data_IF_789749938512
#
_entry.id   IF_789749938512
#
_cell.length_a   1.000
_cell.length_b   1.000
_cell.length_c   1.000
_cell.angle_alpha   90.00
_cell.angle_beta   90.00
_cell.angle_gamma   90.00
#
_symmetry.space_group_name_H-M   'P 1'
#
loop_
_entity.id
_entity.type
_entity.pdbx_description
1 polymer ?
#
# COMPACT_ATOMS: atom_id res chain seq x y z
N UNK A 1 9.38 3.75 13.59
CA UNK A 1 8.14 4.04 12.98
C UNK A 1 7.60 5.50 13.43
N UNK A 2 8.23 5.99 14.63
CA UNK A 2 8.02 7.89 14.52
C UNK A 2 8.03 8.70 12.78
N UNK A 3 8.64 8.07 12.01
CA UNK A 3 9.22 8.33 10.28
C UNK A 3 7.73 8.54 9.68
N UNK A 4 6.83 7.49 10.19
CA UNK A 4 5.15 7.30 9.92
C UNK A 4 4.29 8.63 10.18
N UNK A 5 3.34 8.80 8.82
CA UNK A 5 2.36 9.82 9.15
C UNK A 5 1.42 9.60 10.35
N UNK A 6 1.31 10.25 11.21
CA UNK A 6 -0.02 10.01 11.88
C UNK A 6 -1.30 9.73 11.08
N UNK A 7 -2.25 9.04 11.70
CA UNK A 7 -3.12 8.43 10.58
C UNK A 7 -4.47 9.52 10.93
N UNK A 8 -4.79 9.94 10.21
CA UNK A 8 -6.14 11.23 10.47
C UNK A 8 -7.43 10.96 10.57
N UNK A 9 -8.05 11.34 11.57
CA UNK A 9 -9.24 11.15 11.94
C UNK A 9 -10.14 11.05 10.64
N UNK A 10 -10.74 9.55 11.07
CA UNK A 10 -12.03 9.25 10.10
C UNK A 10 -11.83 8.36 8.98
N UNK A 11 -10.48 8.12 8.85
CA UNK A 11 -10.17 7.14 7.51
C UNK A 11 -9.95 5.68 8.24
N UNK A 12 -10.58 4.97 6.90
CA UNK A 12 -10.81 3.66 7.50
C UNK A 12 -9.97 2.64 5.93
N UNK A 13 -9.78 1.51 6.60
CA UNK A 13 -9.50 0.84 5.83
C UNK A 13 -9.78 -0.58 5.64
N UNK A 14 -9.77 -1.60 4.60
CA UNK A 14 -10.55 -2.46 4.55
C UNK A 14 -9.46 -3.83 4.56
N UNK A 15 -9.51 -4.78 5.26
CA UNK A 15 -8.91 -6.24 5.70
C UNK A 15 -9.69 -7.80 5.29
N UNK A 16 -9.30 -8.07 4.03
CA UNK A 16 -9.52 -9.22 4.03
C UNK A 16 -8.78 -10.56 4.10
N UNK A 17 -9.48 -11.64 4.92
CA UNK A 17 -8.68 -12.63 5.17
C UNK A 17 -9.37 -13.95 4.67
N UNK A 18 -8.78 -14.59 4.03
CA UNK A 18 -8.72 -16.27 3.44
C UNK A 18 -9.81 -17.17 4.45
N UNK A 19 -9.96 -17.04 5.34
CA UNK A 19 -11.02 -17.72 6.02
C UNK A 19 -12.13 -17.10 6.91
N UNK A 20 -13.23 -17.96 7.02
CA UNK A 20 -13.77 -17.17 8.46
C UNK A 20 -13.50 -17.17 9.96
N UNK A 21 -12.84 -18.04 9.78
CA UNK A 21 -12.01 -18.74 11.37
C UNK A 21 -11.07 -17.68 11.74
N UNK A 22 -9.80 -17.15 10.98
CA UNK A 22 -9.02 -15.97 10.84
C UNK A 22 -9.80 -14.74 10.56
N UNK A 23 -10.99 -14.61 9.63
CA UNK A 23 -11.81 -13.34 10.51
C UNK A 23 -12.01 -12.71 11.52
N UNK A 24 -12.48 -14.51 12.17
CA UNK A 24 -13.45 -14.30 13.66
C UNK A 24 -12.29 -14.04 14.83
N UNK A 25 -11.17 -14.59 14.61
CA UNK A 25 -10.27 -14.32 15.58
C UNK A 25 -9.47 -12.69 15.32
N UNK A 26 -9.58 -12.33 13.97
CA UNK A 26 -9.17 -11.17 13.91
C UNK A 26 -10.02 -9.87 14.24
N UNK A 27 -11.18 -9.80 14.38
CA UNK A 27 -12.21 -9.20 14.63
C UNK A 27 -12.09 -9.31 16.35
N UNK A 28 -11.91 -10.25 17.19
CA UNK A 28 -11.87 -10.88 18.63
C UNK A 28 -10.84 -10.20 19.08
N UNK A 29 -9.35 -9.99 18.48
CA UNK A 29 -8.53 -9.36 18.83
C UNK A 29 -8.30 -7.91 18.59
N UNK A 30 -8.77 -7.18 17.69
CA UNK A 30 -8.78 -5.88 17.40
C UNK A 30 -9.84 -5.46 18.59
N UNK A 31 -11.28 -5.82 18.51
CA UNK A 31 -12.29 -5.73 19.82
C UNK A 31 -11.62 -5.21 21.28
N UNK A 32 -10.77 -6.43 21.46
CA UNK A 32 -9.61 -6.46 23.06
C UNK A 32 -9.05 -4.99 22.76
N UNK A 33 -8.29 -4.92 21.55
CA UNK A 33 -7.26 -3.68 21.57
C UNK A 33 -8.23 -2.61 21.70
N UNK A 34 -9.54 -2.25 21.20
CA UNK A 34 -10.63 -1.06 21.16
C UNK A 34 -10.95 -0.96 22.70
N UNK A 35 -10.82 -2.05 23.80
CA UNK A 35 -11.30 -1.29 24.82
C UNK A 35 -12.97 -2.32 25.19
N UNK A 36 -12.91 -3.94 24.53
CA UNK A 36 -13.45 -4.69 25.25
C UNK A 36 -14.83 -4.86 24.18
N UNK A 37 -15.58 -6.18 24.03
CA UNK A 37 -16.51 -6.28 23.17
C UNK A 37 -17.86 -5.56 23.11
N UNK A 38 -17.99 -4.40 22.21
CA UNK A 38 -19.27 -3.75 21.73
C UNK A 38 -19.82 -4.84 21.05
N UNK A 39 -21.46 -4.78 21.26
CA UNK A 39 -22.23 -5.39 20.68
C UNK A 39 -22.15 -5.63 19.46
N UNK A 40 -21.91 -6.59 18.69
CA UNK A 40 -22.25 -6.63 17.20
C UNK A 40 -23.51 -6.07 16.84
N UNK A 41 -24.10 -5.28 17.18
CA UNK A 41 -26.00 -4.60 16.69
C UNK A 41 -25.81 -3.33 17.13
N UNK A 42 -26.29 -2.57 16.25
CA UNK A 42 -27.16 -1.17 15.87
C UNK A 42 -26.55 -0.27 15.58
N UNK A 43 -26.17 -0.17 14.13
CA UNK A 43 -26.29 1.45 13.81
C UNK A 43 -26.02 2.45 15.02
N UNK A 44 -24.74 2.68 15.13
CA UNK A 44 -24.42 4.37 15.36
C UNK A 44 -23.00 3.99 14.59
N UNK A 45 -22.40 5.45 13.66
CA UNK A 45 -21.15 5.15 13.11
C UNK A 45 -20.23 6.18 14.42
N UNK A 46 -19.82 5.44 15.24
CA UNK A 46 -18.56 5.70 15.82
C UNK A 46 -17.82 5.51 15.08
N UNK A 47 -16.41 6.12 15.26
CA UNK A 47 -14.85 6.10 14.45
C UNK A 47 -14.56 4.94 15.06
N UNK A 48 -15.15 4.17 16.35
CA UNK A 48 -14.01 3.02 16.70
C UNK A 48 -15.25 1.67 16.31
N UNK A 49 -15.86 1.58 15.29
CA UNK A 49 -17.01 0.52 14.27
C UNK A 49 -15.80 -0.24 13.67
N UNK A 50 -15.72 -1.44 14.13
CA UNK A 50 -15.48 -2.55 13.26
C UNK A 50 -16.59 -2.65 12.41
N UNK A 51 -16.47 -3.20 10.82
CA UNK A 51 -17.33 -3.34 10.40
C UNK A 51 -17.26 -4.36 9.33
N UNK A 52 -18.23 -5.37 9.52
CA UNK A 52 -17.70 -6.61 8.76
C UNK A 52 -18.47 -6.29 7.26
N UNK A 53 -17.75 -7.13 6.28
CA UNK A 53 -17.92 -6.70 5.09
C UNK A 53 -17.97 -8.42 4.12
N UNK A 54 -19.23 -8.38 3.50
CA UNK A 54 -19.82 -9.88 2.87
C UNK A 54 -19.86 -9.81 1.26
N UNK A 55 -19.15 -8.85 0.73
CA UNK A 55 -18.58 -8.55 -0.95
C UNK A 55 -17.94 -9.98 -1.48
N UNK A 56 -17.18 -10.30 -0.66
CA UNK A 56 -16.17 -12.11 -1.33
C UNK A 56 -16.67 -13.21 -0.65
N UNK A 57 -17.47 -13.19 0.18
CA UNK A 57 -18.27 -14.40 0.46
C UNK A 57 -18.27 -15.33 -0.28
N UNK A 58 -18.21 -16.35 -0.53
CA UNK A 58 -17.15 -17.46 0.95
C UNK A 58 -15.84 -17.25 0.30
N UNK A 59 -14.87 -16.42 -0.71
CA UNK A 59 -14.10 -16.26 -1.06
C UNK A 59 -12.73 -15.92 0.27
N UNK A 60 -13.41 -14.73 0.20
CA UNK A 60 -12.45 -13.46 1.28
C UNK A 60 -13.47 -12.95 2.39
N UNK A 61 -12.98 -13.23 3.42
CA UNK A 61 -13.99 -12.11 4.98
C UNK A 61 -13.87 -10.57 4.79
N UNK A 62 -13.83 -9.75 4.64
CA UNK A 62 -13.82 -8.56 4.91
C UNK A 62 -14.00 -8.06 6.56
N UNK A 63 -12.95 -7.20 6.94
CA UNK A 63 -13.04 -6.48 8.25
C UNK A 63 -12.88 -4.46 7.36
N UNK A 64 -14.28 -3.86 7.80
CA UNK A 64 -13.64 -2.42 7.73
C UNK A 64 -13.60 -1.79 8.96
N UNK A 65 -12.56 -1.24 9.29
CA UNK A 65 -11.51 -0.56 10.78
C UNK A 65 -11.38 0.68 10.43
N UNK A 66 -10.85 1.38 11.40
CA UNK A 66 -9.94 2.78 11.51
C UNK A 66 -8.52 2.74 10.90
N UNK A 67 -8.02 3.25 10.54
CA UNK A 67 -6.87 3.63 10.35
C UNK A 67 -5.57 3.56 11.48
N UNK A 68 -6.19 4.27 12.14
CA UNK A 68 -5.81 4.84 13.65
C UNK A 68 -5.40 2.69 14.55
N UNK A 69 -6.30 2.17 14.63
CA UNK A 69 -6.93 0.74 15.24
C UNK A 69 -5.87 0.25 14.18
N UNK A 70 -5.83 -0.07 12.93
CA UNK A 70 -5.28 -1.18 12.13
C UNK A 70 -3.50 -0.55 12.45
N UNK A 71 -2.95 0.73 12.51
CA UNK A 71 -1.71 1.12 12.39
C UNK A 71 -1.08 0.71 14.08
N UNK A 72 -1.98 1.01 15.01
CA UNK A 72 -1.79 0.37 16.05
C UNK A 72 -1.66 -1.14 16.49
N UNK A 73 -2.59 -2.03 15.54
CA UNK A 73 -2.67 -3.48 16.10
C UNK A 73 -1.79 -4.39 15.27
N UNK A 74 -1.57 -3.43 13.94
CA UNK A 74 -0.23 -4.37 12.99
C UNK A 74 0.94 -3.94 13.11
N UNK A 75 1.54 -2.25 13.37
CA UNK A 75 2.91 -1.36 12.61
C UNK A 75 3.02 -0.95 14.24
N UNK A 76 2.09 -0.43 15.23
CA UNK A 76 3.00 0.10 16.37
C UNK A 76 3.48 -0.79 17.34
N UNK A 77 2.14 -2.06 17.61
CA UNK A 77 2.07 -2.72 18.71
C UNK A 77 3.24 -4.12 18.56
N UNK A 78 3.12 -4.23 17.45
CA UNK A 78 4.12 -5.91 16.67
C UNK A 78 5.48 -5.27 16.55
N UNK A 79 6.05 -6.69 16.91
CA UNK A 79 7.33 -7.03 16.48
C UNK A 79 7.79 -7.19 14.93
N UNK A 80 8.05 -6.10 14.18
CA UNK A 80 8.15 -5.69 12.62
C UNK A 80 9.38 -6.13 12.19
N UNK A 81 10.39 -7.01 12.54
CA UNK A 81 11.63 -6.73 12.56
C UNK A 81 11.72 -8.31 11.87
N UNK A 82 12.32 -7.94 11.11
CA UNK A 82 12.76 -9.22 10.10
C UNK A 82 13.22 -10.77 10.74
N UNK A 83 12.63 -11.89 10.85
CA UNK A 83 13.70 -12.73 11.39
C UNK A 83 14.79 -13.27 10.28
N UNK A 84 16.25 -13.60 11.12
CA UNK A 84 17.14 -13.94 9.96
C UNK A 84 16.62 -14.56 9.24
N UNK A 85 17.37 -14.76 7.57
CA UNK A 85 17.59 -15.37 6.76
C UNK A 85 15.93 -15.00 5.65
N UNK A 86 15.10 -13.79 6.39
CA UNK A 86 13.91 -13.63 5.86
C UNK A 86 14.72 -12.00 5.22
N UNK A 87 15.52 -11.30 5.24
CA UNK A 87 16.10 -10.07 4.74
C UNK A 87 15.87 -9.93 3.41
N UNK A 88 15.01 -9.41 2.75
CA UNK A 88 14.61 -9.09 1.79
C UNK A 88 15.74 -8.03 0.35
N UNK A 89 17.33 -7.99 1.33
CA UNK A 89 18.18 -7.02 0.76
C UNK A 89 17.97 -5.39 0.45
N UNK A 90 17.02 -5.32 1.09
CA UNK A 90 16.47 -3.63 0.85
C UNK A 90 15.74 -3.55 2.17
N UNK A 91 16.32 -2.35 2.32
CA UNK A 91 15.96 -2.22 4.27
C UNK A 91 14.53 -0.91 3.67
N UNK A 92 13.45 -1.23 3.98
CA UNK A 92 12.40 -0.73 4.78
C UNK A 92 12.43 1.15 4.47
N UNK A 93 11.82 1.97 3.61
CA UNK A 93 11.61 2.90 4.10
C UNK A 93 10.03 3.68 4.20
N UNK A 94 10.32 4.40 5.88
CA UNK A 94 9.03 5.27 6.38
C UNK A 94 8.02 5.66 4.84
N UNK A 95 8.35 6.49 4.02
CA UNK A 95 7.41 6.92 2.90
C UNK A 95 6.71 5.64 2.18
N UNK A 96 7.34 4.33 2.22
CA UNK A 96 6.63 3.64 1.20
C UNK A 96 5.31 3.02 2.29
N UNK A 97 5.48 3.09 3.60
CA UNK A 97 4.47 2.91 4.48
C UNK A 97 3.31 3.77 4.46
N UNK A 98 3.83 5.27 4.35
CA UNK A 98 2.90 6.22 4.09
C UNK A 98 2.36 5.90 2.57
N UNK A 99 3.08 5.81 1.48
CA UNK A 99 1.80 5.51 0.04
C UNK A 99 0.85 4.34 -0.05
N UNK A 100 1.48 3.12 0.72
CA UNK A 100 0.43 2.09 1.57
C UNK A 100 -0.77 2.36 2.15
N UNK A 101 -0.66 3.36 3.02
CA UNK A 101 -1.57 4.01 4.15
C UNK A 101 -2.48 4.98 3.06
N UNK A 102 -2.06 5.85 2.60
CA UNK A 102 -2.91 6.87 1.30
C UNK A 102 -3.29 5.90 0.52
N UNK A 103 -2.85 4.99 0.04
CA UNK A 103 -3.37 3.81 -0.87
C UNK A 103 -4.63 3.41 -0.83
N UNK A 104 -5.10 2.30 0.38
CA UNK A 104 -5.85 2.06 0.91
C UNK A 104 -6.70 2.40 1.54
N UNK A 105 -6.50 3.96 2.30
CA UNK A 105 -7.40 5.05 2.44
C UNK A 105 -7.94 6.02 1.39
N UNK A 106 -7.49 6.06 0.37
CA UNK A 106 -7.82 6.41 -1.08
C UNK A 106 -8.83 6.14 -2.01
N UNK A 107 -9.00 6.47 -2.65
CA UNK A 107 -10.66 6.69 -3.53
C UNK A 107 -10.19 5.57 -4.75
N UNK A 108 -9.22 5.17 -4.88
CA UNK A 108 -8.75 4.56 -6.23
C UNK A 108 -9.86 3.49 -6.63
N UNK A 109 -9.93 3.31 -8.18
CA UNK A 109 -10.65 2.17 -8.77
C UNK A 109 -9.51 1.28 -9.82
N UNK A 110 -9.67 0.08 -9.26
CA UNK A 110 -10.44 -0.71 -8.22
C UNK A 110 -9.79 -0.58 -6.61
N UNK A 111 -10.77 -0.93 -5.80
CA UNK A 111 -10.43 -0.32 -4.12
C UNK A 111 -9.41 -1.00 -4.02
N UNK A 112 -8.38 -0.14 -3.04
CA UNK A 112 -6.97 -0.85 -2.92
C UNK A 112 -7.63 -1.56 -1.62
N UNK A 113 -7.03 -2.36 -1.04
CA UNK A 113 -7.39 -3.02 0.32
C UNK A 113 -6.07 -3.58 0.76
N UNK A 114 -6.13 -4.33 1.80
CA UNK A 114 -5.36 -5.18 2.54
C UNK A 114 -5.84 -6.64 2.70
N UNK A 115 -4.77 -7.84 2.31
CA UNK A 115 -5.16 -9.24 2.42
C UNK A 115 -4.46 -9.68 3.28
N UNK A 116 -4.58 -10.43 4.57
CA UNK A 116 -3.86 -11.00 5.24
C UNK A 116 -3.80 -12.50 4.66
N UNK A 117 -2.64 -12.57 4.50
CA UNK A 117 -2.26 -13.74 4.01
C UNK A 117 -2.25 -15.23 5.24
N UNK A 118 -1.73 -14.73 5.91
CA UNK A 118 -1.50 -15.86 6.91
C UNK A 118 -3.12 -15.83 8.33
N UNK A 119 -3.46 -17.13 7.90
CA UNK A 119 -4.17 -17.55 7.86
C UNK A 119 -4.22 -18.67 9.72
N UNK A 120 -3.18 -18.50 9.95
CA UNK A 120 -2.91 -18.96 11.53
C UNK A 120 -3.00 -17.65 12.23
N UNK A 121 -2.30 -17.07 12.07
CA UNK A 121 -2.04 -16.01 12.41
C UNK A 121 -2.37 -14.42 12.07
N UNK A 122 -3.68 -14.64 12.22
CA UNK A 122 -4.33 -13.37 11.46
C UNK A 122 -3.95 -11.75 11.66
N UNK A 123 -3.17 -11.50 12.81
CA UNK A 123 -2.74 -10.37 13.54
C UNK A 123 -1.15 -10.32 13.13
N UNK A 124 -0.82 -11.28 12.12
CA UNK A 124 0.83 -11.31 11.32
C UNK A 124 1.09 -9.94 10.79
N UNK A 125 2.01 -8.94 10.81
CA UNK A 125 2.01 -8.33 10.16
C UNK A 125 3.37 -8.30 8.70
N UNK A 126 3.44 -9.04 8.93
CA UNK A 126 4.36 -9.62 7.66
C UNK A 126 3.66 -10.13 6.76
N UNK A 127 2.24 -10.88 6.81
CA UNK A 127 1.52 -11.43 5.37
C UNK A 127 0.56 -10.26 5.55
N UNK A 128 0.10 -8.95 5.38
CA UNK A 128 -0.31 -7.99 5.49
C UNK A 128 -0.07 -7.88 3.84
N UNK A 129 -0.86 -8.29 2.74
CA UNK A 129 -0.11 -7.76 1.47
C UNK A 129 -1.36 -6.48 0.89
N UNK A 130 -0.62 -5.97 -0.06
CA UNK A 130 -1.66 -4.68 -0.53
C UNK A 130 -2.92 -5.84 -1.75
N UNK A 131 -4.12 -5.21 -2.00
CA UNK A 131 -4.34 -6.01 -2.76
C UNK A 131 -5.65 -5.31 -3.88
N UNK A 132 -5.93 -5.49 -4.92
CA UNK A 132 -7.18 -4.90 -5.30
C UNK A 132 -8.58 -5.62 -5.44
N UNK A 133 -8.96 -4.82 -4.72
CA UNK A 133 -10.86 -5.54 -4.75
C UNK A 133 -11.88 -5.57 -6.10
N UNK A 134 -11.23 -6.19 -6.80
CA UNK A 134 -12.09 -6.55 -8.22
C UNK A 134 -12.87 -7.59 -8.37
N UNK A 135 -13.48 -7.83 -9.53
CA UNK A 135 -13.93 -9.58 -9.37
C UNK A 135 -13.40 -10.47 -7.62
N UNK A 136 -12.43 -10.25 -7.32
CA UNK A 136 -12.02 -11.09 -6.47
C UNK A 136 -10.96 -10.29 -5.79
N UNK A 137 -10.84 -10.19 -4.33
CA UNK A 137 -9.42 -9.92 -3.91
C UNK A 137 -8.35 -10.76 -4.21
N UNK A 138 -7.35 -9.80 -4.73
CA UNK A 138 -5.94 -10.70 -5.06
C UNK A 138 -4.78 -9.62 -4.30
N UNK A 139 -4.19 -9.84 -3.78
CA UNK A 139 -2.34 -9.62 -3.57
C UNK A 139 -2.04 -9.55 -4.84
N UNK A 140 -1.56 -8.23 -4.78
CA UNK A 140 -0.68 -7.62 -5.49
C UNK A 140 0.60 -7.63 -5.38
N UNK A 141 1.13 -8.45 -6.53
CA UNK A 141 2.87 -8.41 -6.42
C UNK A 141 2.97 -8.05 -7.56
N UNK A 142 3.92 -6.88 -7.80
CA UNK A 142 4.52 -5.53 -8.80
C UNK A 142 5.70 -5.82 -8.67
N UNK A 143 6.14 -7.10 -10.01
CA UNK A 143 7.26 -6.86 -10.41
C UNK A 143 7.47 -6.49 -11.75
N UNK A 144 8.56 -5.50 -11.99
CA UNK A 144 8.65 -5.35 -13.54
C UNK A 144 9.79 -5.93 -13.77
N UNK A 145 10.64 -6.69 -14.70
CA UNK A 145 11.41 -7.25 -15.18
C UNK A 145 11.52 -6.94 -16.74
N UNK A 146 12.00 -5.63 -16.27
CA UNK A 146 12.20 -5.43 -18.10
C UNK A 146 12.77 -6.29 -18.81
N UNK A 147 12.80 -7.56 -19.30
CA UNK A 147 13.71 -7.55 -20.50
C UNK A 147 13.48 -6.43 -21.61
N UNK A 148 14.86 -5.83 -21.64
CA UNK A 148 15.18 -5.16 -23.07
C UNK A 148 14.69 -6.09 -23.85
N UNK A 149 13.21 -6.11 -24.58
CA UNK A 149 12.71 -6.29 -25.93
C UNK A 149 12.98 -5.06 -26.94
N UNK A 150 14.45 -5.83 -27.37
CA UNK A 150 14.94 -5.25 -28.98
C UNK A 150 14.18 -5.70 -30.15
N UNK A 151 12.93 -5.11 -30.14
CA UNK A 151 12.46 -5.04 -31.76
C UNK A 151 12.60 -4.35 -33.28
N UNK A 152 13.38 -5.25 -33.87
CA UNK A 152 13.29 -4.41 -35.31
C UNK A 152 12.27 -3.84 -35.73
N UNK A 153 12.23 -3.06 -36.37
CA UNK A 153 11.55 -2.91 -37.57
C UNK A 153 9.79 -2.39 -36.72
N UNK A 154 9.54 -2.29 -35.23
CA UNK A 154 8.79 -1.24 -34.94
C UNK A 154 8.28 -0.09 -35.20
N UNK A 155 7.46 0.59 -35.62
CA UNK A 155 6.69 2.16 -35.52
C UNK A 155 6.12 2.06 -34.21
N UNK A 156 7.41 3.35 -33.90
CA UNK A 156 6.25 3.85 -32.38
C UNK A 156 5.75 5.44 -33.02
N UNK A 157 4.26 5.15 -31.73
CA UNK A 157 3.69 6.07 -31.83
C UNK A 157 4.83 7.45 -31.14
N UNK A 158 4.53 8.82 -31.58
CA UNK A 158 5.13 9.66 -30.86
C UNK A 158 4.55 9.93 -29.61
N UNK A 159 5.41 9.56 -28.06
CA UNK A 159 4.73 9.87 -27.15
C UNK A 159 4.37 11.68 -26.99
N UNK A 160 2.80 11.52 -26.05
CA UNK A 160 2.77 12.93 -25.60
C UNK A 160 3.53 13.49 -25.21
N UNK A 161 3.58 15.06 -25.70
CA UNK A 161 4.72 16.04 -25.09
C UNK A 161 4.94 16.53 -24.19
N UNK A 162 3.84 15.75 -22.80
CA UNK A 162 4.08 15.77 -21.16
C UNK A 162 4.80 14.66 -21.24
N UNK A 163 4.38 13.38 -21.51
CA UNK A 163 5.26 12.35 -21.57
C UNK A 163 6.41 12.02 -21.58
N UNK A 164 6.82 13.39 -23.08
CA UNK A 164 8.28 13.27 -23.05
C UNK A 164 9.07 14.52 -22.13
N UNK A 165 8.56 15.20 -21.52
CA UNK A 165 8.82 16.26 -20.94
C UNK A 165 9.55 15.42 -19.97
N UNK A 166 8.56 14.35 -19.15
CA UNK A 166 8.12 13.72 -17.78
C UNK A 166 9.79 12.90 -17.86
N UNK A 167 9.77 12.03 -18.97
CA UNK A 167 10.59 10.97 -19.39
C UNK A 167 12.07 12.14 -19.28
N UNK A 168 12.20 13.12 -19.99
CA UNK A 168 13.39 13.93 -19.93
C UNK A 168 13.87 14.16 -18.59
N UNK A 169 12.84 14.78 -18.25
CA UNK A 169 13.13 15.37 -16.49
C UNK A 169 13.36 14.07 -15.83
N UNK A 170 13.03 12.48 -15.41
CA UNK A 170 13.50 11.74 -15.23
C UNK A 170 14.68 11.07 -15.32
N UNK A 171 15.17 11.48 -16.33
CA UNK A 171 16.69 11.08 -17.11
C UNK A 171 17.52 11.96 -16.46
N UNK A 172 17.09 13.11 -16.72
CA UNK A 172 18.21 14.53 -15.93
C UNK A 172 18.46 13.85 -14.30
N UNK A 173 17.47 13.78 -14.12
CA UNK A 173 17.53 13.39 -12.39
C UNK A 173 18.25 12.08 -12.24
N UNK A 174 18.12 10.95 -13.39
CA UNK A 174 18.88 9.95 -12.94
C UNK A 174 20.61 10.29 -13.02
N UNK A 175 20.83 11.12 -14.28
CA UNK A 175 22.40 11.20 -14.13
C UNK A 175 22.83 12.12 -13.30
N UNK A 176 21.97 13.32 -12.41
CA UNK A 176 21.78 13.94 -11.25
C UNK A 176 22.40 12.84 -9.77
N UNK A 177 21.58 12.04 -9.78
CA UNK A 177 21.54 11.01 -8.87
C UNK A 177 22.98 10.12 -8.80
N UNK A 178 23.23 9.71 -10.13
CA UNK A 178 24.85 8.65 -10.62
C UNK A 178 25.96 10.00 -10.72
N UNK A 179 25.66 11.05 -10.89
CA UNK A 179 27.09 11.81 -10.44
C UNK A 179 27.49 12.42 -9.47
N UNK A 180 27.02 11.68 -8.26
CA UNK A 180 27.26 11.92 -6.70
C UNK A 180 26.78 10.76 -6.35
N UNK A 181 27.57 9.60 -6.18
CA UNK A 181 27.80 8.64 -5.42
C UNK A 181 27.80 8.73 -4.09
N UNK A 182 26.89 8.17 -3.11
CA UNK A 182 26.86 8.17 -1.96
C UNK A 182 26.29 6.67 -1.25
N UNK A 183 26.78 6.72 -0.01
CA UNK A 183 26.44 5.81 1.27
C UNK A 183 24.46 5.54 1.25
N UNK A 184 23.47 6.41 0.66
CA UNK A 184 22.11 5.97 0.66
C UNK A 184 22.08 5.42 -0.88
N UNK A 185 20.71 4.59 -0.58
CA UNK A 185 19.79 3.98 -1.40
C UNK A 185 19.91 4.34 -2.53
N UNK A 186 19.75 4.08 -3.95
CA UNK A 186 19.16 4.56 -5.20
C UNK A 186 17.79 5.43 -4.82
N UNK A 187 16.75 4.21 -3.93
CA UNK A 187 15.17 4.90 -3.58
C UNK A 187 15.40 5.69 -2.79
N UNK A 188 16.13 5.84 -1.64
CA UNK A 188 16.13 7.17 -0.49
C UNK A 188 16.51 8.42 -1.31
N UNK A 189 17.57 8.31 -2.72
CA UNK A 189 18.04 9.54 -3.23
C UNK A 189 16.75 10.05 -4.16
N UNK A 190 16.15 8.90 -4.80
CA UNK A 190 15.09 9.53 -5.75
C UNK A 190 14.03 9.94 -4.52
N UNK A 191 13.35 9.08 -3.83
CA UNK A 191 12.40 9.99 -3.02
C UNK A 191 12.65 11.49 -2.49
N UNK A 192 14.07 11.87 -2.57
CA UNK A 192 14.48 13.50 -2.23
C UNK A 192 14.38 14.53 -3.27
N UNK A 193 14.59 13.11 -4.63
CA UNK A 193 14.44 14.17 -6.13
C UNK A 193 12.74 14.64 -5.92
N UNK A 194 11.78 13.79 -5.49
CA UNK A 194 10.50 13.87 -5.39
C UNK A 194 9.88 14.65 -4.67
N UNK A 195 10.61 14.49 -3.27
CA UNK A 195 10.32 15.79 -2.36
C UNK A 195 10.25 17.10 -2.77
N UNK A 196 11.81 17.29 -3.90
CA UNK A 196 11.81 18.03 -4.22
C UNK A 196 10.87 19.03 -5.12
N UNK A 197 10.70 18.05 -5.84
CA UNK A 197 9.97 18.46 -7.12
C UNK A 197 8.27 18.80 -6.78
N UNK A 198 7.71 18.18 -5.61
CA UNK A 198 6.88 18.28 -5.02
C UNK A 198 6.49 19.68 -4.23
N UNK A 199 7.81 19.97 -3.54
CA UNK A 199 7.97 21.88 -3.31
C UNK A 199 7.74 22.43 -4.03
N UNK A 200 8.56 22.04 -5.57
CA UNK A 200 8.32 23.29 -6.55
C UNK A 200 7.23 23.30 -7.18
N UNK A 201 6.43 22.48 -6.76
CA UNK A 201 4.81 22.51 -8.01
C UNK A 201 5.17 21.60 -9.14
N UNK A 202 6.08 20.87 -8.73
CA UNK A 202 5.88 19.87 -10.43
C UNK A 202 5.93 18.81 -10.03
N UNK A 203 4.73 18.74 -10.46
CA UNK A 203 3.01 17.05 -10.23
C UNK A 203 2.66 17.25 -11.41
N UNK A 204 2.63 15.92 -11.88
CA UNK A 204 2.30 15.07 -13.48
C UNK A 204 0.27 14.98 -13.23
N UNK A 205 -0.31 15.51 -13.91
CA UNK A 205 -1.33 14.56 -13.96
C UNK A 205 -1.43 13.09 -14.52
N UNK A 206 -1.25 11.84 -13.92
CA UNK A 206 -1.57 10.65 -13.63
C UNK A 206 -2.98 10.10 -14.24
N UNK A 207 -3.17 9.43 -15.37
CA UNK A 207 -4.09 9.03 -16.08
C UNK A 207 -4.69 8.27 -14.85
N UNK A 208 -6.08 8.06 -14.78
CA UNK A 208 -6.70 7.13 -13.44
C UNK A 208 -6.12 5.70 -13.42
N UNK A 209 -5.84 4.75 -14.81
CA UNK A 209 -4.87 3.59 -14.47
C UNK A 209 -3.31 3.82 -15.21
N UNK A 210 -2.91 5.02 -15.16
CA UNK A 210 -1.45 5.14 -15.36
C UNK A 210 -1.56 5.50 -16.57
N UNK A 211 -0.33 5.16 -17.72
CA UNK A 211 0.18 5.17 -19.08
C UNK A 211 0.02 4.06 -19.63
N UNK A 212 -0.23 2.73 -18.65
CA UNK A 212 -0.15 1.77 -19.56
C UNK A 212 -1.40 1.09 -19.96
N UNK A 213 -3.00 1.52 -19.49
CA UNK A 213 -4.42 1.10 -19.69
C UNK A 213 -4.65 1.77 -21.03
N UNK A 214 -4.64 2.24 -22.17
CA UNK A 214 -5.25 2.75 -23.44
C UNK A 214 -6.00 1.27 -24.20
#
# INVERSE_FOLDING_TARGET
KDLIEESVHGHRVTVYYPTKAAFDLAVKTLQDLDGGPYELAALSAGPSSLVPVDRYEPDSYGLNLAESLLRKAYIIDQNIAFLSGWETGRQSEPAFMDMNLHAVCGTSEPEVVLYQMDSENPMNPHALLIAYAEASVKPVVSDFDTFTVGSRGMQYEALPPEQQKLAAWCLKNTARILKTPSSSSWNSRWLEVLKEANEQGFCFDVPKYGFGDK
#
